data_IF_849898350238
#
_entry.id   IF_849898350238
#
_cell.length_a   1.000
_cell.length_b   1.000
_cell.length_c   1.000
_cell.angle_alpha   90.00
_cell.angle_beta   90.00
_cell.angle_gamma   90.00
#
_symmetry.space_group_name_H-M   'P 1'
#
loop_
_entity.id
_entity.type
_entity.pdbx_description
1 polymer ?
#
# COMPACT_ATOMS: atom_id res chain seq x y z
N UNK A 1 15.45 16.13 7.52
CA UNK A 1 14.25 15.62 6.80
C UNK A 1 12.87 15.88 7.34
N UNK A 2 12.05 16.67 6.16
CA UNK A 2 11.30 17.21 6.31
C UNK A 2 10.20 16.33 6.47
N UNK A 3 9.37 15.99 7.41
CA UNK A 3 8.52 14.85 7.51
C UNK A 3 7.14 15.12 6.73
N UNK A 4 7.64 14.12 5.31
CA UNK A 4 5.98 14.09 4.84
C UNK A 4 4.69 14.13 5.32
N UNK A 5 3.52 14.95 5.49
CA UNK A 5 2.63 14.80 6.47
C UNK A 5 1.67 13.95 5.28
N UNK A 6 1.62 13.26 4.77
CA UNK A 6 0.63 11.91 4.37
C UNK A 6 -0.42 11.31 5.25
N UNK A 7 -1.85 11.36 4.68
CA UNK A 7 -2.82 9.78 5.31
C UNK A 7 -3.01 8.64 4.10
N UNK A 8 -2.51 7.40 4.83
CA UNK A 8 -3.02 6.33 3.48
C UNK A 8 -4.30 5.62 4.60
N UNK A 9 -5.29 5.11 3.57
CA UNK A 9 -6.38 4.25 4.00
C UNK A 9 -6.17 3.37 2.26
N UNK A 10 -7.17 2.14 2.81
CA UNK A 10 -7.43 1.42 1.72
C UNK A 10 -8.94 0.82 1.90
N UNK A 11 -9.45 0.41 1.15
CA UNK A 11 -10.38 -0.04 0.89
C UNK A 11 -10.23 -1.84 1.76
N UNK A 12 -11.05 -2.76 2.06
CA UNK A 12 -11.19 -3.96 2.66
C UNK A 12 -11.43 -4.89 1.56
N UNK A 13 -10.56 -5.51 1.67
CA UNK A 13 -10.43 -6.85 0.21
C UNK A 13 -10.51 -8.25 1.20
N UNK A 14 -11.42 -9.27 0.64
CA UNK A 14 -11.12 -10.29 1.15
C UNK A 14 -9.72 -11.31 0.33
N UNK A 15 -9.30 -11.86 1.60
CA UNK A 15 -8.18 -12.79 1.50
C UNK A 15 -8.14 -14.31 1.18
N UNK A 16 -7.87 -15.13 0.30
CA UNK A 16 -8.29 -15.94 0.75
C UNK A 16 -7.40 -16.78 1.66
N UNK A 17 -6.37 -16.75 1.44
CA UNK A 17 -5.27 -17.35 2.83
C UNK A 17 -4.84 -16.26 3.25
N UNK A 18 -5.53 -15.90 4.89
CA UNK A 18 -5.83 -14.60 5.78
C UNK A 18 -4.51 -15.48 6.50
N UNK A 19 -3.59 -16.09 6.92
CA UNK A 19 -2.25 -16.61 7.77
C UNK A 19 -1.20 -16.16 6.79
N UNK A 20 -1.49 -16.69 5.05
CA UNK A 20 -0.15 -16.55 4.41
C UNK A 20 -0.17 -15.05 4.38
N UNK A 21 -1.30 -14.03 4.02
CA UNK A 21 -1.19 -12.61 4.05
C UNK A 21 -0.69 -12.08 5.32
N UNK A 22 -0.63 -12.53 6.21
CA UNK A 22 -0.19 -12.11 7.68
C UNK A 22 1.00 -12.03 7.56
N UNK A 23 2.01 -13.64 6.96
CA UNK A 23 3.26 -13.93 7.01
C UNK A 23 3.76 -12.93 6.21
N UNK A 24 3.40 -12.75 4.87
CA UNK A 24 3.83 -11.88 4.17
C UNK A 24 3.67 -10.56 4.72
N UNK A 25 2.36 -9.87 5.56
CA UNK A 25 2.86 -8.28 6.22
C UNK A 25 3.63 -8.78 7.38
N UNK A 26 3.78 -9.45 8.28
CA UNK A 26 4.97 -9.22 8.95
C UNK A 26 6.32 -9.49 8.73
N UNK A 27 6.39 -10.04 6.95
CA UNK A 27 7.75 -9.97 6.51
C UNK A 27 8.63 -8.47 5.73
N UNK A 28 7.63 -7.59 5.77
CA UNK A 28 7.42 -6.18 5.23
C UNK A 28 7.51 -5.52 5.74
N UNK A 29 8.14 -4.10 6.08
CA UNK A 29 7.91 -2.90 6.94
C UNK A 29 7.10 -2.07 6.57
N UNK A 30 5.85 -1.45 6.87
CA UNK A 30 4.78 -0.40 6.31
C UNK A 30 5.00 1.16 7.03
N UNK A 31 6.44 1.01 7.70
CA UNK A 31 7.10 2.37 8.30
C UNK A 31 5.62 2.49 9.41
N UNK A 32 5.45 3.87 9.11
CA UNK A 32 4.33 3.80 10.55
C UNK A 32 2.17 3.30 10.40
N UNK A 33 2.60 2.61 8.96
CA UNK A 33 1.15 2.39 8.40
C UNK A 33 0.72 1.13 9.32
N UNK A 34 -0.68 1.05 9.49
CA UNK A 34 -1.07 -0.34 10.13
C UNK A 34 -1.60 -1.21 9.14
N UNK A 35 -1.82 -2.25 9.14
CA UNK A 35 -2.49 -3.07 8.78
C UNK A 35 -3.20 -3.94 9.72
N UNK A 36 -4.15 -5.26 8.98
CA UNK A 36 -4.57 -5.50 9.73
C UNK A 36 -5.47 -7.01 8.76
N UNK A 37 -5.75 -7.75 9.71
CA UNK A 37 -6.42 -9.33 8.61
C UNK A 37 -7.50 -9.56 9.63
N UNK A 38 -8.74 -9.68 9.14
CA UNK A 38 -9.48 -9.83 10.17
C UNK A 38 -9.99 -10.90 10.55
N UNK A 39 -11.14 -11.78 11.42
CA UNK A 39 -10.94 -13.15 11.45
C UNK A 39 -11.79 -13.34 10.39
N UNK A 40 -12.69 -12.76 9.82
CA UNK A 40 -12.89 -12.94 8.01
C UNK A 40 -12.86 -12.98 6.65
N UNK A 41 -11.07 -12.95 7.08
CA UNK A 41 -10.09 -12.77 6.15
C UNK A 41 -10.40 -11.34 5.16
N UNK A 42 -10.55 -10.30 5.60
CA UNK A 42 -10.60 -8.85 5.14
C UNK A 42 -9.52 -8.30 5.30
N UNK A 43 -8.46 -7.83 4.57
CA UNK A 43 -7.43 -7.14 4.96
C UNK A 43 -7.43 -5.55 4.51
N UNK A 44 -7.24 -4.96 5.65
CA UNK A 44 -6.83 -3.64 5.21
C UNK A 44 -5.68 -2.64 5.90
N UNK A 45 -5.54 -1.38 5.17
CA UNK A 45 -4.34 -0.52 5.70
C UNK A 45 -4.61 0.47 5.85
N UNK A 46 -4.10 1.25 6.89
CA UNK A 46 -4.23 2.51 7.18
C UNK A 46 -3.61 3.21 7.83
N UNK A 47 -3.37 4.42 7.87
CA UNK A 47 -2.41 5.56 8.96
C UNK A 47 -1.96 6.56 8.56
N UNK A 48 -1.07 7.32 9.10
CA UNK A 48 -0.51 8.52 9.11
C UNK A 48 1.10 8.86 8.74
N UNK A 49 0.86 7.98 6.74
CA UNK A 49 2.28 8.02 5.97
C UNK A 49 1.79 7.64 4.59
N UNK A 50 2.83 7.88 3.95
CA UNK A 50 2.90 7.60 2.34
C UNK A 50 2.97 6.53 2.15
N UNK A 51 1.84 5.55 1.77
CA UNK A 51 2.31 3.96 1.27
C UNK A 51 3.74 3.60 0.58
N UNK A 52 4.56 2.87 1.18
CA UNK A 52 5.97 2.88 0.57
C UNK A 52 6.19 1.73 1.84
N UNK A 53 6.23 0.30 0.79
CA UNK A 53 6.74 -0.88 1.65
C UNK A 53 8.16 -1.35 1.51
N UNK A 54 9.12 -1.37 2.68
CA UNK A 54 10.05 -2.13 2.55
C UNK A 54 10.41 -3.50 3.09
N UNK A 55 11.71 -3.93 2.80
CA UNK A 55 11.98 -5.56 3.52
C UNK A 55 12.28 -5.04 4.55
N UNK A 56 11.70 -6.20 5.51
CA UNK A 56 12.29 -5.92 7.12
C UNK A 56 13.77 -6.43 7.28
N UNK A 57 14.32 -5.82 8.06
CA UNK A 57 15.73 -6.61 8.68
C UNK A 57 16.11 -7.57 9.98
N UNK A 58 16.55 -8.21 10.22
CA UNK A 58 16.64 -9.29 11.19
C UNK A 58 16.22 -8.09 12.63
N UNK A 59 16.22 -7.08 12.52
CA UNK A 59 16.07 -6.23 13.93
C UNK A 59 14.52 -5.47 13.82
N UNK A 60 13.75 -6.04 12.81
CA UNK A 60 12.41 -5.06 12.32
C UNK A 60 12.48 -4.43 12.06
N UNK A 61 13.75 -3.32 11.87
CA UNK A 61 13.66 -1.74 10.73
C UNK A 61 13.59 -2.27 9.91
N UNK A 62 12.97 -1.33 8.86
CA UNK A 62 13.02 -1.24 6.74
C UNK A 62 14.70 -0.88 6.59
N UNK A 63 14.47 -2.31 5.85
CA UNK A 63 15.74 -2.37 4.65
C UNK A 63 15.70 -0.93 3.84
N UNK A 64 16.40 -0.11 4.38
CA UNK A 64 16.54 1.35 3.47
C UNK A 64 17.34 0.87 2.27
N UNK A 65 18.37 -0.04 2.59
CA UNK A 65 19.75 0.04 1.20
C UNK A 65 18.98 -0.95 0.62
N UNK A 66 17.76 -1.80 0.52
CA UNK A 66 17.45 -2.87 -0.21
C UNK A 66 16.29 -2.17 -1.17
N UNK A 67 16.08 -0.49 -0.74
CA UNK A 67 14.76 -0.05 -1.19
C UNK A 67 13.30 -0.27 -1.27
N UNK A 68 12.93 0.52 -2.04
CA UNK A 68 11.02 0.43 -1.35
C UNK A 68 11.14 -0.84 -2.58
N UNK A 69 9.74 -1.83 -2.45
CA UNK A 69 9.53 -2.99 -2.89
C UNK A 69 8.01 -3.05 -2.93
N UNK A 70 7.04 -2.01 -2.50
CA UNK A 70 5.70 -1.75 -2.67
C UNK A 70 5.65 -2.58 -3.75
N UNK A 71 5.84 -2.80 -5.39
CA UNK A 71 5.01 -3.24 -6.31
C UNK A 71 5.15 -4.71 -6.74
N UNK A 72 6.37 -5.22 -5.52
CA UNK A 72 6.64 -6.44 -5.31
C UNK A 72 5.79 -6.86 -4.23
N UNK A 73 5.29 -6.54 -3.31
CA UNK A 73 4.82 -6.48 -2.31
C UNK A 73 3.00 -6.66 -2.94
N UNK A 74 2.59 -5.61 -3.48
CA UNK A 74 1.60 -5.85 -3.67
C UNK A 74 1.42 -6.76 -5.01
N UNK A 75 2.48 -7.11 -5.87
CA UNK A 75 2.11 -8.42 -7.18
C UNK A 75 1.62 -9.22 -6.26
N UNK A 76 2.74 -10.12 -5.34
CA UNK A 76 2.17 -11.42 -4.46
C UNK A 76 1.20 -10.54 -3.59
N UNK A 77 0.37 -10.20 -3.02
CA UNK A 77 -0.58 -9.79 -2.88
C UNK A 77 -1.90 -10.01 -3.70
N UNK A 78 -1.49 -9.60 -4.72
CA UNK A 78 -2.80 -9.73 -5.84
C UNK A 78 -2.89 -11.37 -5.63
N UNK A 79 -2.31 -12.59 -5.72
CA UNK A 79 -2.45 -13.76 -5.65
C UNK A 79 -2.97 -14.31 -4.61
N UNK A 80 -3.46 -13.63 -3.64
CA UNK A 80 -4.02 -13.67 -2.53
C UNK A 80 -5.84 -13.05 -2.11
N UNK A 81 -6.12 -11.90 -3.03
CA UNK A 81 -7.63 -11.57 -3.22
C UNK A 81 -8.27 -12.83 -3.83
N UNK A 82 -9.54 -12.92 -3.02
CA UNK A 82 -10.30 -13.72 -3.84
C UNK A 82 -10.93 -13.44 -5.16
N UNK A 83 -11.56 -13.92 -6.06
CA UNK A 83 -11.87 -13.55 -7.23
C UNK A 83 -12.96 -12.45 -6.88
N UNK A 84 -13.12 -11.69 -7.88
CA UNK A 84 -13.49 -10.16 -7.90
C UNK A 84 -13.51 -9.53 -6.91
N UNK A 85 -12.10 -9.76 -6.18
CA UNK A 85 -12.40 -8.37 -5.22
C UNK A 85 -11.37 -7.52 -5.48
N UNK A 86 -11.03 -6.50 -4.98
CA UNK A 86 -10.60 -5.12 -5.28
C UNK A 86 -9.34 -4.64 -4.27
N UNK A 87 -8.87 -3.92 -4.10
CA UNK A 87 -8.43 -3.57 -2.87
C UNK A 87 -7.62 -1.86 -3.67
N UNK A 88 -8.24 -1.31 -2.66
CA UNK A 88 -7.92 0.34 -3.61
C UNK A 88 -6.98 1.23 -2.28
N UNK A 89 -5.99 1.19 -2.43
CA UNK A 89 -5.41 2.39 -1.36
C UNK A 89 -4.95 3.47 -1.81
N UNK A 90 -5.23 4.30 -0.88
CA UNK A 90 -5.12 5.68 -1.36
C UNK A 90 -4.29 6.66 -0.10
N UNK A 91 -3.59 7.48 -1.08
CA UNK A 91 -1.95 8.16 0.08
C UNK A 91 -2.58 9.57 -0.67
N UNK A 92 -2.80 10.77 0.80
CA UNK A 92 -3.35 12.01 -0.16
C UNK A 92 -2.24 12.80 1.57
N UNK A 93 -1.09 13.59 0.98
CA UNK A 93 -0.67 14.86 1.64
C UNK A 93 -1.59 15.77 2.01
N UNK A 94 -1.49 16.19 3.14
CA UNK A 94 -2.36 16.74 3.74
C UNK A 94 -1.27 18.26 4.42
N UNK A 95 0.25 18.35 4.20
CA UNK A 95 0.77 19.75 4.41
C UNK A 95 -0.16 20.46 3.82
N UNK A 96 -0.06 21.50 4.62
CA UNK A 96 -0.84 22.96 4.85
C UNK A 96 -0.44 23.73 3.34
N UNK A 97 -0.36 23.32 2.51
CA UNK A 97 -0.48 23.76 0.95
C UNK A 97 -2.38 23.92 0.56
N UNK A 98 -2.41 24.94 -0.50
CA UNK A 98 -3.58 25.55 -1.22
C UNK A 98 -3.89 24.01 -2.21
N UNK A 99 -2.51 23.43 -2.19
CA UNK A 99 -2.68 21.85 -3.32
C UNK A 99 -1.86 20.70 -2.68
N UNK A 100 -2.62 19.64 -2.58
CA UNK A 100 -1.98 18.09 -2.44
C UNK A 100 -0.77 18.00 -3.07
N UNK A 101 0.58 18.07 -2.51
CA UNK A 101 1.67 17.59 -3.33
C UNK A 101 1.86 16.17 -3.50
N UNK A 102 0.91 15.49 -2.69
CA UNK A 102 1.67 13.98 -3.19
C UNK A 102 -0.43 13.18 -2.83
N UNK A 103 -0.51 12.92 -3.86
CA UNK A 103 -1.57 12.12 -3.78
C UNK A 103 -1.12 10.73 -4.65
N UNK A 104 -1.48 9.52 -4.24
CA UNK A 104 -0.74 8.52 -5.20
C UNK A 104 -2.03 7.02 -4.90
N UNK A 105 -2.88 6.49 -6.09
CA UNK A 105 -3.50 5.90 -5.70
C UNK A 105 -3.03 3.67 -6.24
N UNK A 106 -2.92 2.48 -5.31
CA UNK A 106 -2.75 1.81 -5.64
C UNK A 106 -4.05 0.80 -6.32
N UNK A 107 -4.27 0.20 -6.80
CA UNK A 107 -5.63 -0.76 -7.50
C UNK A 107 -5.21 -2.08 -7.21
N UNK A 108 -5.28 -3.18 -6.34
CA UNK A 108 -4.93 -4.74 -6.91
C UNK A 108 -6.19 -5.32 -6.83
N UNK A 109 -6.31 -6.03 -8.13
CA UNK A 109 -7.37 -6.81 -8.97
C UNK A 109 -7.09 -7.59 -9.49
N UNK A 110 -7.70 -8.96 -9.90
CA UNK A 110 -7.05 -9.97 -10.82
C UNK A 110 -5.79 -10.35 -10.89
N UNK A 111 -5.22 -10.25 -10.14
CA UNK A 111 -3.77 -10.70 -10.35
C UNK A 111 -2.73 -9.20 -10.66
N UNK A 112 -3.55 -8.16 -10.51
CA UNK A 112 -3.02 -7.09 -11.33
C UNK A 112 -2.61 -5.76 -10.17
N UNK A 113 -1.44 -5.17 -10.44
CA UNK A 113 -1.60 -4.02 -9.62
C UNK A 113 -1.89 -2.77 -10.80
N UNK A 114 -2.41 -1.40 -10.49
CA UNK A 114 -2.68 -0.53 -11.12
C UNK A 114 -2.31 0.82 -10.15
N UNK A 115 -1.15 1.66 -10.64
CA UNK A 115 -1.13 2.61 -10.08
C UNK A 115 -1.24 4.49 -10.64
N UNK A 116 -1.42 5.07 -9.83
CA UNK A 116 -1.64 6.76 -10.63
C UNK A 116 -1.21 7.66 -9.46
N UNK A 117 -0.51 8.77 -10.14
CA UNK A 117 -0.36 9.60 -9.48
C UNK A 117 -0.50 11.11 -9.75
N UNK A 118 -0.19 12.03 -8.74
CA UNK A 118 0.26 13.71 -9.54
C UNK A 118 0.97 14.08 -10.26
N UNK A 119 2.26 12.77 -10.26
CA UNK A 119 3.39 13.35 -10.90
C UNK A 119 3.47 13.09 -12.01
N UNK A 120 2.73 12.35 -13.26
CA UNK A 120 2.33 12.20 -14.62
C UNK A 120 1.18 12.93 -15.23
N UNK A 121 1.78 13.65 -16.10
CA UNK A 121 0.90 14.62 -16.94
C UNK A 121 0.67 13.85 -18.18
N UNK A 122 -0.28 12.85 -18.35
CA UNK A 122 -0.61 12.47 -19.49
C UNK A 122 -1.91 12.90 -20.52
N UNK A 123 -1.42 12.76 -21.74
CA UNK A 123 -2.70 13.70 -22.51
C UNK A 123 -4.02 12.78 -21.98
N UNK A 124 -4.77 13.27 -22.18
CA UNK A 124 -6.22 12.62 -22.08
C UNK A 124 -6.04 12.22 -23.85
N UNK A 125 -6.05 11.09 -23.99
CA UNK A 125 -6.02 10.91 -25.68
C UNK A 125 -7.40 10.59 -25.68
N UNK A 126 -8.01 11.34 -27.18
CA UNK A 126 -9.35 11.37 -27.28
C UNK A 126 -10.29 10.46 -28.20
#
# INVERSE_FOLDING_TARGET
MATLQAATTSTGAIVSDPQAVRELCESHCFGTLNWEVTEEGEFTIWGYDDFEVYETLDDGLPDYDGGIVTHEFLLTLADYLEPDEELDIQTAGFTKCRFPVLAKRYVVRDGRVFYADLRSLEAIER
#
